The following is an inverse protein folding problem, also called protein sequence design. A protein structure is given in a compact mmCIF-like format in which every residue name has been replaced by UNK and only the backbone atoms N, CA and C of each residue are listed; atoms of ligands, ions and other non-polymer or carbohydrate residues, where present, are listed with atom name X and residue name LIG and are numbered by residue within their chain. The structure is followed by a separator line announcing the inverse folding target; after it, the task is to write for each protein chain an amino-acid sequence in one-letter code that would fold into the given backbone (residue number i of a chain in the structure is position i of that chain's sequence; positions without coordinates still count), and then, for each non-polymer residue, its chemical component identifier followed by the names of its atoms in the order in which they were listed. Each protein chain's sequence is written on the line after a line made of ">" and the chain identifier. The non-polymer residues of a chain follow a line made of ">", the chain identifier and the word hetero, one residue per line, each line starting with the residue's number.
data_IF_285593069415
#
_entry.id   IF_285593069415
#
_cell.length_a   1.000
_cell.length_b   1.000
_cell.length_c   1.000
_cell.angle_alpha   90.00
_cell.angle_beta   90.00
_cell.angle_gamma   90.00
#
_symmetry.space_group_name_H-M   'P 1'
#
loop_
_entity.id
_entity.type
_entity.pdbx_description
1 polymer ?
#
# COMPACT_ATOMS: atom_id res chain seq x y z
N UNK A 1 2.59 -5.74 -15.76
CA UNK A 1 2.21 -5.23 -14.73
C UNK A 1 1.71 -6.06 -13.42
N UNK A 2 2.25 -5.80 -12.54
CA UNK A 2 1.87 -7.45 -10.98
C UNK A 2 1.50 -6.32 -10.22
N UNK A 3 0.50 -6.80 -9.54
CA UNK A 3 -0.44 -5.96 -8.20
C UNK A 3 -0.47 -6.74 -7.53
N UNK A 4 0.49 -6.34 -6.11
CA UNK A 4 0.36 -7.19 -4.60
C UNK A 4 -0.45 -6.34 -3.71
N UNK A 5 -1.54 -6.89 -3.27
CA UNK A 5 -2.38 -6.65 -1.93
C UNK A 5 -2.58 -7.59 -0.99
N UNK A 6 -1.51 -7.14 0.13
CA UNK A 6 -1.39 -7.73 0.95
C UNK A 6 -1.89 -7.22 2.55
N UNK A 7 -2.41 -7.51 3.44
CA UNK A 7 -2.84 -7.51 4.99
C UNK A 7 -1.87 -7.85 5.63
N UNK A 8 -0.65 -7.06 6.26
CA UNK A 8 0.32 -7.38 6.47
C UNK A 8 0.55 -7.73 8.18
N UNK A 9 -0.97 -6.81 8.76
CA UNK A 9 -0.78 -7.18 10.34
C UNK A 9 0.17 -6.60 11.13
N UNK A 10 0.89 -5.66 10.99
CA UNK A 10 2.15 -4.96 11.48
C UNK A 10 3.70 -5.36 10.89
N UNK A 11 4.43 -4.38 10.41
CA UNK A 11 5.64 -4.38 9.89
C UNK A 11 6.04 -4.68 10.89
N UNK A 12 6.47 -5.04 12.17
CA UNK A 12 7.71 -4.51 13.21
C UNK A 12 8.90 -5.93 13.40
N UNK A 13 8.23 -7.09 12.26
CA UNK A 13 8.57 -8.70 12.39
C UNK A 13 9.47 -8.22 11.01
N UNK A 14 10.60 -8.69 11.17
CA UNK A 14 11.55 -8.81 9.97
C UNK A 14 11.61 -10.16 9.27
N UNK A 15 10.98 -11.54 9.81
CA UNK A 15 10.66 -12.01 8.97
C UNK A 15 9.37 -11.31 7.97
N UNK A 16 8.75 -10.65 8.37
CA UNK A 16 7.19 -10.41 7.31
C UNK A 16 7.56 -9.82 6.27
N UNK A 17 9.23 -8.25 6.66
CA UNK A 17 9.64 -8.05 5.75
C UNK A 17 10.09 -8.58 4.80
N UNK A 18 11.47 -9.52 4.91
CA UNK A 18 11.66 -10.74 4.04
C UNK A 18 11.03 -11.17 3.80
N UNK A 19 9.89 -11.70 4.18
CA UNK A 19 8.97 -12.23 3.11
C UNK A 19 8.18 -11.95 2.06
N UNK A 20 7.82 -10.11 2.53
CA UNK A 20 7.22 -9.34 1.56
C UNK A 20 8.32 -9.00 0.75
N UNK A 21 9.44 -9.23 0.53
CA UNK A 21 10.18 -8.71 -0.26
C UNK A 21 10.48 -9.67 -0.82
N UNK A 22 10.12 -11.19 -0.69
CA UNK A 22 10.46 -12.59 -1.51
C UNK A 22 9.22 -12.52 -2.35
N UNK A 23 7.77 -12.30 -2.25
CA UNK A 23 6.55 -12.45 -2.83
C UNK A 23 6.52 -10.85 -3.67
N UNK A 24 7.47 -9.83 -3.53
CA UNK A 24 7.57 -8.95 -4.31
C UNK A 24 8.33 -8.92 -5.23
N UNK A 25 9.62 -9.69 -5.03
CA UNK A 25 10.46 -10.37 -5.75
C UNK A 25 10.16 -11.49 -7.07
N UNK A 26 9.98 -12.52 -6.24
CA UNK A 26 8.77 -13.35 -7.33
C UNK A 26 7.99 -13.33 -7.80
N UNK A 27 7.28 -12.29 -8.04
CA UNK A 27 6.49 -11.49 -8.97
C UNK A 27 6.46 -10.27 -9.57
N UNK A 28 7.75 -10.13 -9.68
CA UNK A 28 8.36 -8.52 -10.02
C UNK A 28 7.07 -7.51 -9.64
N UNK A 29 6.29 -7.35 -8.46
CA UNK A 29 5.43 -6.53 -8.40
C UNK A 29 5.40 -5.14 -8.62
N UNK A 30 4.73 -4.67 -9.34
CA UNK A 30 5.23 -3.35 -9.40
C UNK A 30 4.55 -2.15 -8.73
N UNK A 31 3.10 -2.83 -8.00
CA UNK A 31 2.28 -1.53 -7.44
C UNK A 31 1.85 -2.72 -6.04
N UNK A 32 2.23 -2.16 -4.84
CA UNK A 32 2.44 -2.75 -3.50
C UNK A 32 1.59 -2.29 -2.67
N UNK A 33 0.17 -2.76 -2.19
CA UNK A 33 -0.96 -2.02 -1.24
C UNK A 33 -0.79 -2.93 -0.15
N UNK A 34 -0.44 -2.35 0.69
CA UNK A 34 -0.27 -2.86 2.45
C UNK A 34 -1.18 -2.67 3.39
N UNK A 35 -2.07 -3.15 4.08
CA UNK A 35 -2.84 -2.77 4.81
C UNK A 35 -2.52 -3.07 6.57
N UNK A 36 -2.92 -2.57 7.44
CA UNK A 36 -2.91 -3.13 8.89
C UNK A 36 -1.07 -2.95 8.87
N UNK A 37 -0.28 -1.70 8.38
CA UNK A 37 0.87 -1.57 8.66
C UNK A 37 1.42 -1.65 9.70
N UNK A 38 0.73 -0.67 10.44
CA UNK A 38 0.63 -0.66 12.25
C UNK A 38 2.16 0.55 12.17
N UNK A 39 2.76 1.51 11.33
CA UNK A 39 4.03 1.68 11.55
C UNK A 39 3.54 3.41 10.93
N UNK A 40 4.13 4.37 11.38
CA UNK A 40 4.26 5.83 10.58
C UNK A 40 5.04 5.77 9.70
N UNK A 41 4.47 6.69 8.55
CA UNK A 41 5.61 6.98 7.35
C UNK A 41 6.51 7.07 7.32
N UNK A 42 7.36 7.28 8.33
CA UNK A 42 9.04 7.63 8.20
C UNK A 42 9.73 6.43 8.44
N UNK A 43 8.81 5.79 9.15
CA UNK A 43 9.53 3.47 8.97
C UNK A 43 9.53 3.46 7.52
N UNK A 44 7.90 3.46 7.26
CA UNK A 44 7.62 3.19 5.54
C UNK A 44 7.98 3.75 4.72
N UNK A 45 9.08 4.12 4.75
CA UNK A 45 9.92 5.04 3.45
C UNK A 45 11.02 4.35 3.44
N UNK A 46 11.95 4.02 4.74
CA UNK A 46 13.14 3.20 4.64
C UNK A 46 12.77 1.82 4.29
N UNK A 47 11.75 1.25 4.17
CA UNK A 47 11.68 0.07 3.28
C UNK A 47 11.40 -0.25 1.95
N UNK A 48 10.90 0.78 1.22
CA UNK A 48 11.05 0.49 -0.01
C UNK A 48 11.92 0.82 -0.86
N UNK A 49 12.80 1.62 -0.11
CA UNK A 49 14.44 2.41 -0.75
C UNK A 49 15.20 0.69 -0.91
N UNK A 50 14.97 -0.59 -0.23
CA UNK A 50 15.70 -1.37 -0.48
C UNK A 50 15.26 -2.12 -1.80
N UNK A 51 14.27 -1.78 -2.12
CA UNK A 51 12.62 -2.35 -3.04
C UNK A 51 12.93 -1.95 -4.52
N UNK A 52 13.51 -1.19 -4.83
CA UNK A 52 13.49 -0.17 -6.16
C UNK A 52 12.54 0.75 -6.73
N UNK A 53 11.06 0.89 -4.99
CA UNK A 53 9.95 1.35 -5.69
C UNK A 53 10.57 3.14 -5.70
N UNK A 54 10.30 3.88 -6.34
CA UNK A 54 10.81 5.64 -6.53
C UNK A 54 10.04 6.12 -5.92
N UNK A 55 8.28 5.42 -5.40
CA UNK A 55 6.88 6.51 -5.50
C UNK A 55 6.03 5.75 -3.69
N UNK A 56 5.64 6.17 -3.36
CA UNK A 56 5.16 6.05 -1.73
C UNK A 56 3.94 7.16 -1.37
N UNK A 57 2.58 6.49 -1.14
CA UNK A 57 1.49 7.35 -0.43
C UNK A 57 0.95 6.19 0.85
N UNK A 58 1.14 7.14 1.61
CA UNK A 58 0.91 6.55 2.93
C UNK A 58 -0.30 7.18 4.20
N UNK A 59 -1.22 6.48 4.05
CA UNK A 59 -2.04 6.92 5.35
C UNK A 59 -1.75 6.28 5.98
N UNK A 60 -1.06 6.77 7.46
CA UNK A 60 -0.72 7.41 9.10
C UNK A 60 -1.65 6.08 9.56
N UNK A 61 -1.02 5.12 10.50
CA UNK A 61 -2.50 4.49 11.70
C UNK A 61 -2.76 5.36 12.85
N UNK A 62 -3.94 5.94 12.32
CA UNK A 62 -4.46 6.71 14.25
C UNK A 62 -4.46 5.90 15.23
N UNK A 63 -5.12 4.50 14.95
CA UNK A 63 -5.53 3.45 16.12
C UNK A 63 -4.60 2.07 15.85
N UNK A 64 -4.02 1.16 16.81
CA UNK A 64 -3.44 -0.08 17.16
C UNK A 64 -3.79 -1.25 15.59
N UNK A 65 -4.73 -1.02 14.89
CA UNK A 65 -5.46 -2.03 13.75
C UNK A 65 -5.72 -1.06 12.54
N UNK A 66 -4.46 0.12 12.27
CA UNK A 66 -4.79 0.70 10.97
C UNK A 66 -3.51 0.86 10.11
N UNK A 67 -3.35 1.95 9.29
CA UNK A 67 -2.09 2.25 8.47
C UNK A 67 -1.86 1.32 7.09
N UNK A 68 -2.39 2.38 6.34
CA UNK A 68 -1.92 1.72 4.88
C UNK A 68 -0.49 2.30 3.65
N UNK A 69 -0.03 1.73 3.39
CA UNK A 69 0.81 2.18 2.32
C UNK A 69 0.67 1.25 1.04
N UNK A 70 0.96 2.42 -0.26
CA UNK A 70 1.14 1.91 -1.84
C UNK A 70 2.13 2.52 -2.23
N UNK A 71 3.18 1.42 -2.70
CA UNK A 71 4.29 1.49 -3.01
C UNK A 71 4.34 1.18 -4.72
N UNK A 72 5.09 1.83 -5.22
CA UNK A 72 5.10 2.06 -6.39
C UNK A 72 6.19 1.98 -7.60
N UNK A 73 6.64 1.49 -8.62
CA UNK A 73 7.92 1.49 -9.52
C UNK A 73 6.83 1.13 -11.10
N UNK A 74 7.76 1.91 -11.87
CA UNK A 74 8.14 2.15 -13.35
C UNK A 74 6.13 2.14 -13.62
N UNK A 75 5.50 2.92 -13.13
CA UNK A 75 4.24 3.61 -13.10
C UNK A 75 3.63 4.90 -12.52
N UNK A 76 3.07 5.37 -13.34
CA UNK A 76 2.38 7.01 -12.96
C UNK A 76 1.13 6.63 -12.54
N UNK A 77 1.01 7.38 -10.71
CA UNK A 77 -0.20 7.33 -10.40
C UNK A 77 -0.99 8.96 -10.23
N UNK A 78 -2.05 9.14 -10.23
CA UNK A 78 -2.65 10.01 -9.93
C UNK A 78 -3.47 9.63 -8.69
N UNK A 79 -3.77 10.69 -7.70
CA UNK A 79 -4.19 10.27 -6.25
C UNK A 79 -5.70 11.03 -6.60
N UNK A 80 -7.17 10.07 -7.13
CA UNK A 80 -8.59 10.93 -7.12
C UNK A 80 -8.71 11.35 -6.01
N UNK A 81 -8.95 10.16 -4.78
CA UNK A 81 -9.49 10.58 -3.79
C UNK A 81 -8.48 9.12 -2.73
N UNK A 82 -8.52 9.96 -1.24
CA UNK A 82 -8.15 9.34 -0.08
C UNK A 82 -9.04 10.09 1.39
N UNK A 83 -8.93 8.47 1.60
CA UNK A 83 -9.84 8.50 3.17
C UNK A 83 -8.74 7.66 4.07
N UNK A 84 -9.04 7.45 5.50
CA UNK A 84 -8.55 6.66 6.48
C UNK A 84 -8.19 5.05 5.74
N UNK A 85 -9.17 4.61 5.03
CA UNK A 85 -9.75 3.35 4.76
C UNK A 85 -9.44 3.14 3.18
N UNK A 86 -9.22 4.00 2.31
CA UNK A 86 -9.49 4.24 0.88
C UNK A 86 -8.17 4.95 0.42
N UNK A 87 -7.86 4.84 -0.83
CA UNK A 87 -6.99 5.33 -2.26
C UNK A 87 -7.42 5.13 -3.17
N UNK A 88 -8.30 5.72 -3.90
CA UNK A 88 -8.29 6.17 -5.07
C UNK A 88 -7.41 6.45 -5.91
N UNK A 89 -7.00 6.21 -7.32
CA UNK A 89 -5.79 6.50 -8.42
C UNK A 89 -6.01 6.42 -9.62
N UNK A 90 -5.51 7.60 -10.31
CA UNK A 90 -6.03 6.64 -11.90
C UNK A 90 -4.22 6.47 -12.33
N UNK A 91 -4.02 5.60 -12.81
CA UNK A 91 -2.84 4.79 -13.22
C UNK A 91 -2.50 4.31 -14.42
N UNK A 92 -1.18 5.12 -14.70
CA UNK A 92 -1.12 5.20 -16.25
C UNK A 92 0.56 4.69 -16.19
N UNK A 93 0.60 3.91 -17.39
CA UNK A 93 1.76 3.40 -17.93
C UNK A 93 2.37 4.14 -19.69
N UNK A 94 3.41 3.94 -19.00
CA UNK A 94 3.84 4.71 -20.79
C UNK A 94 3.56 3.62 -21.99
N UNK A 95 2.89 3.69 -23.20
CA UNK A 95 2.37 2.74 -24.01
C UNK A 95 1.17 2.12 -23.72
N UNK A 96 0.38 2.51 -22.38
CA UNK A 96 -0.92 1.69 -21.91
C UNK A 96 -1.77 2.68 -21.51
N UNK A 97 -3.20 1.94 -21.66
CA UNK A 97 -3.81 2.76 -21.42
C UNK A 97 -4.06 3.43 -20.14
N UNK A 98 -4.65 4.57 -19.80
CA UNK A 98 -5.35 4.92 -18.28
C UNK A 98 -6.29 4.03 -17.48
N UNK A 99 -6.02 3.63 -16.12
CA UNK A 99 -7.00 2.71 -15.39
C UNK A 99 -7.05 3.50 -14.38
N UNK A 100 -8.88 3.07 -13.78
CA UNK A 100 -8.82 3.23 -11.94
C UNK A 100 -8.52 2.32 -11.57
N UNK A 101 -8.00 2.49 -10.01
CA UNK A 101 -8.19 1.28 -8.77
C UNK A 101 -8.10 1.99 -7.47
N UNK A 102 -9.09 1.06 -6.85
CA UNK A 102 -9.71 1.94 -5.52
C UNK A 102 -8.86 0.53 -4.84
N UNK A 103 -7.76 1.62 -3.59
CA UNK A 103 -7.49 0.56 -2.62
C UNK A 103 -7.71 0.73 -1.53
N UNK A 104 -9.04 -0.46 -0.56
CA UNK A 104 -9.81 -0.64 0.49
C UNK A 104 -8.95 -1.00 1.67
N UNK A 105 -9.07 -0.74 2.67
CA UNK A 105 -9.57 -1.63 3.70
C UNK A 105 -10.42 -1.28 5.14
N UNK A 106 -11.55 -2.32 4.80
CA UNK A 106 -12.49 -2.09 5.66
C UNK A 106 -11.82 -1.89 6.88
N UNK A 107 -12.58 -1.16 8.12
CA UNK A 107 -12.03 -0.47 9.37
C UNK A 107 -12.33 -2.18 10.24
N UNK A 108 -11.52 -2.12 11.11
CA UNK A 108 -11.71 -3.67 11.77
C UNK A 108 -12.80 -3.58 13.04
N UNK A 109 -13.49 -1.66 13.17
CA UNK A 109 -13.98 -1.64 14.50
C UNK A 109 -15.52 -1.81 13.84
N UNK A 110 -16.51 -2.60 14.96
CA UNK A 110 -17.76 -2.20 13.97
C UNK A 110 -18.37 -0.91 14.41
N UNK A 111 -17.92 0.14 15.37
CA UNK A 111 -18.33 0.95 15.55
C UNK A 111 -18.43 2.04 14.08
N UNK A 112 -17.34 1.55 13.46
CA UNK A 112 -17.06 2.46 11.74
C UNK A 112 -17.70 1.64 10.71
N UNK A 113 -18.15 0.55 10.93
CA UNK A 113 -18.15 -0.13 9.71
C UNK A 113 -19.85 0.18 9.48
N UNK A 114 -20.71 0.69 10.38
CA UNK A 114 -21.70 1.37 10.61
C UNK A 114 -21.75 2.62 9.53
N UNK A 115 -20.69 3.29 9.25
CA UNK A 115 -19.90 4.64 8.67
C UNK A 115 -19.76 4.46 7.36
N UNK A 116 -19.47 3.50 6.58
CA UNK A 116 -18.96 3.14 5.20
C UNK A 116 -20.29 3.24 4.54
#
# INVERSE_FOLDING_TARGET
>A
MALLAWNVRGLDNRNIVQALNGVIFKYNSCIVFLSETKQRKSYLEKLPRKNKFSKGFYVNPIRKAEGLALWLTEVDITILNERKNLIDVSISSVGSETWLCSFIYAPPYNEEKQKL
#
